data_IF_330627526770
#
_entry.id   IF_330627526770
#
_cell.length_a   1.000
_cell.length_b   1.000
_cell.length_c   1.000
_cell.angle_alpha   90.00
_cell.angle_beta   90.00
_cell.angle_gamma   90.00
#
_symmetry.space_group_name_H-M   'P 1'
#
loop_
_entity.id
_entity.type
_entity.pdbx_description
1 polymer ?
#
# COMPACT_ATOMS: atom_id res chain seq x y z
N UNK A 1 -18.92 -1.21 -1.18
CA UNK A 1 -17.67 -0.88 -2.35
C UNK A 1 -16.51 -1.75 -1.69
N UNK A 2 -16.43 -2.95 -1.76
CA UNK A 2 -15.27 -3.75 -1.53
C UNK A 2 -14.96 -3.88 -2.40
N UNK A 3 -14.48 -3.69 -3.24
CA UNK A 3 -13.63 -4.31 -4.62
C UNK A 3 -12.01 -3.75 -4.65
N UNK A 4 -11.71 -2.76 -4.00
CA UNK A 4 -10.40 -2.05 -4.01
C UNK A 4 -9.52 -2.18 -1.99
N UNK A 5 -8.97 -2.88 -2.06
CA UNK A 5 -8.31 -2.75 -0.70
C UNK A 5 -7.07 -1.79 -0.57
N UNK A 6 -8.15 -0.96 -0.39
CA UNK A 6 -7.29 0.31 -0.15
C UNK A 6 -6.90 0.86 1.15
N UNK A 7 -5.54 1.72 1.18
CA UNK A 7 -4.97 1.65 2.53
C UNK A 7 -4.71 3.48 2.85
N UNK A 8 -4.86 4.11 4.03
CA UNK A 8 -4.17 4.97 4.35
C UNK A 8 -5.05 6.79 4.52
N UNK A 9 -6.37 6.08 4.84
CA UNK A 9 -7.10 7.09 5.08
C UNK A 9 -6.71 7.67 6.81
N UNK A 10 -6.22 6.46 7.69
CA UNK A 10 -6.18 6.75 8.56
C UNK A 10 -4.27 8.00 8.88
N UNK A 11 -3.76 7.67 8.06
CA UNK A 11 -2.38 8.74 7.58
C UNK A 11 -3.00 9.46 7.06
N UNK A 12 -4.00 10.38 6.57
CA UNK A 12 -4.67 11.16 6.02
C UNK A 12 -5.40 12.27 7.19
N UNK A 13 -6.41 11.40 7.97
CA UNK A 13 -7.16 11.81 8.93
C UNK A 13 -5.72 12.31 9.97
N UNK A 14 -5.03 11.55 10.57
CA UNK A 14 -4.07 12.00 11.58
C UNK A 14 -3.50 13.38 10.78
N UNK A 15 -2.90 13.36 9.83
CA UNK A 15 -2.01 14.61 8.93
C UNK A 15 -3.06 15.88 9.09
N UNK A 16 -4.41 15.96 8.94
CA UNK A 16 -5.37 16.73 8.65
C UNK A 16 -5.98 17.40 10.61
N UNK A 17 -5.68 15.87 11.82
CA UNK A 17 -6.05 16.61 12.73
C UNK A 17 -4.44 17.10 13.06
N UNK A 18 -3.31 16.88 12.52
CA UNK A 18 -2.00 17.18 13.12
C UNK A 18 -2.27 19.06 12.78
N UNK A 19 -2.59 19.36 11.28
CA UNK A 19 -2.67 20.23 10.50
C UNK A 19 -3.58 21.34 11.37
N UNK A 20 -5.07 20.84 12.11
CA UNK A 20 -5.86 21.53 12.88
C UNK A 20 -5.50 21.78 14.00
N UNK A 21 -4.20 21.38 14.42
CA UNK A 21 -3.45 21.69 15.53
C UNK A 21 -3.85 20.73 16.76
N UNK A 22 -4.42 19.59 16.50
CA UNK A 22 -4.11 18.54 17.37
C UNK A 22 -2.97 17.87 17.15
N UNK A 23 -2.71 17.39 18.89
CA UNK A 23 -1.56 16.24 18.86
C UNK A 23 -2.02 15.00 18.83
N UNK A 24 -1.22 14.22 18.38
CA UNK A 24 -0.99 12.97 18.41
C UNK A 24 -0.54 11.69 19.54
N UNK A 25 -0.98 11.46 20.72
CA UNK A 25 -0.03 10.82 21.45
C UNK A 25 -0.10 9.00 21.60
N UNK A 26 0.78 8.77 21.63
CA UNK A 26 1.07 7.37 21.73
C UNK A 26 0.62 6.84 23.47
N UNK A 27 -0.32 5.94 23.44
CA UNK A 27 -0.98 5.40 24.71
C UNK A 27 -0.68 3.99 24.98
N UNK A 28 0.14 3.31 25.66
CA UNK A 28 0.38 1.94 25.63
C UNK A 28 -0.85 1.41 26.44
N UNK A 29 -1.82 1.83 27.07
CA UNK A 29 -2.73 1.07 27.75
C UNK A 29 -3.91 0.90 26.93
N UNK A 30 -3.97 1.89 25.57
CA UNK A 30 -4.85 1.40 25.13
C UNK A 30 -4.44 0.16 23.76
N UNK A 31 -4.97 -0.63 24.44
CA UNK A 31 -5.22 -2.06 23.90
C UNK A 31 -6.45 -1.90 22.85
N UNK A 32 -6.28 -2.87 21.80
CA UNK A 32 -7.57 -3.13 20.80
C UNK A 32 -7.17 -4.73 20.62
N UNK A 33 -8.08 -5.48 20.77
CA UNK A 33 -8.02 -6.43 19.77
C UNK A 33 -8.43 -7.09 18.74
N UNK A 34 -7.53 -7.08 17.87
CA UNK A 34 -8.09 -6.76 15.96
C UNK A 34 -8.19 -8.59 15.67
N UNK A 35 -9.50 -9.19 15.40
CA UNK A 35 -9.62 -10.44 15.05
C UNK A 35 -9.62 -10.61 13.45
N UNK A 36 -8.79 -11.26 13.25
CA UNK A 36 -9.01 -11.66 11.39
C UNK A 36 -9.56 -13.15 11.30
N UNK A 37 -10.13 -12.82 9.62
CA UNK A 37 -11.22 -14.15 9.95
C UNK A 37 -9.98 -14.83 9.05
N UNK A 38 -9.46 -16.58 9.10
CA UNK A 38 -8.52 -16.96 8.46
C UNK A 38 -8.82 -16.81 7.09
N UNK A 39 -9.87 -16.83 6.09
CA UNK A 39 -9.88 -16.75 5.04
C UNK A 39 -8.59 -15.13 4.73
N UNK A 40 -8.46 -14.10 5.49
CA UNK A 40 -7.43 -13.50 5.34
C UNK A 40 -6.20 -13.43 5.58
N UNK A 41 -5.58 -15.08 5.71
CA UNK A 41 -4.23 -15.14 6.11
C UNK A 41 -3.88 -15.72 4.47
N UNK A 42 -4.54 -16.29 3.68
CA UNK A 42 -4.74 -16.62 2.17
C UNK A 42 -3.78 -15.92 1.29
N UNK A 43 -2.55 -16.37 0.50
CA UNK A 43 -2.37 -15.95 -0.30
C UNK A 43 -2.82 -15.07 -1.56
N UNK A 44 -3.65 -15.52 -1.93
CA UNK A 44 -4.70 -14.99 -2.62
C UNK A 44 -5.14 -13.23 -2.19
N UNK A 45 -5.58 -13.19 -0.75
CA UNK A 45 -6.26 -12.25 -0.25
C UNK A 45 -4.85 -10.83 -0.05
N UNK A 46 -3.68 -12.04 0.86
CA UNK A 46 -2.55 -11.32 0.86
C UNK A 46 -2.14 -10.31 -0.61
N UNK A 47 -1.93 -10.67 -1.41
CA UNK A 47 -1.53 -10.63 -3.06
C UNK A 47 -2.46 -8.73 -3.37
N UNK A 48 -3.82 -9.87 -3.07
CA UNK A 48 -4.51 -8.38 -3.34
C UNK A 48 -4.75 -7.29 -2.50
N UNK A 49 -4.29 -7.44 -1.30
CA UNK A 49 -3.61 -6.55 -0.01
C UNK A 49 -2.61 -5.53 -0.70
N UNK A 50 -1.49 -6.09 -0.90
CA UNK A 50 -0.34 -5.75 -1.27
C UNK A 50 -0.72 -4.88 -2.40
N UNK A 51 -0.95 -5.41 -3.59
CA UNK A 51 -1.90 -4.58 -4.83
C UNK A 51 -2.74 -3.25 -4.37
N UNK A 52 -3.48 -3.64 -3.40
CA UNK A 52 -4.58 -2.22 -3.00
C UNK A 52 -3.22 -1.19 -2.22
N UNK A 53 -2.36 -2.00 -1.50
CA UNK A 53 -1.23 -1.05 -0.58
C UNK A 53 -0.33 0.00 -1.46
N UNK A 54 -0.09 -0.89 -2.47
CA UNK A 54 0.87 0.04 -4.13
C UNK A 54 0.19 0.68 -4.61
N UNK A 55 -0.86 0.71 -4.96
CA UNK A 55 -2.18 1.84 -5.49
C UNK A 55 -2.18 2.86 -4.28
N UNK A 56 -2.47 2.79 -3.32
CA UNK A 56 -3.04 3.65 -2.15
C UNK A 56 -1.59 4.18 -1.66
N UNK A 57 -0.78 4.03 -1.87
CA UNK A 57 0.67 5.04 -1.97
C UNK A 57 0.83 6.00 -2.91
N UNK A 58 0.58 5.72 -4.51
CA UNK A 58 0.09 6.82 -5.37
C UNK A 58 -0.29 7.31 -4.80
N UNK A 59 -1.72 7.03 -4.33
CA UNK A 59 -3.01 8.10 -4.17
C UNK A 59 -2.48 8.96 -3.02
N UNK A 60 -1.64 8.63 -2.04
CA UNK A 60 -1.53 8.93 -0.69
C UNK A 60 -0.41 9.66 -1.30
N UNK A 61 0.68 9.85 -2.09
CA UNK A 61 1.82 10.70 -1.98
C UNK A 61 1.21 12.09 -3.25
N UNK A 62 0.00 11.19 -4.02
CA UNK A 62 -0.33 12.59 -4.63
C UNK A 62 -1.08 13.79 -4.05
N UNK A 63 -2.16 13.01 -2.93
CA UNK A 63 -3.16 13.63 -1.96
C UNK A 63 -2.15 14.65 -1.27
N UNK A 64 -0.31 14.32 -1.06
CA UNK A 64 0.26 14.84 -0.20
C UNK A 64 1.18 15.81 -0.69
N UNK A 65 0.87 15.95 -2.31
CA UNK A 65 1.49 16.79 -3.10
C UNK A 65 3.08 15.95 -3.32
N UNK A 66 3.39 15.29 -2.84
CA UNK A 66 4.80 14.18 -3.04
C UNK A 66 4.81 13.66 -4.58
N UNK A 67 6.36 13.83 -4.70
CA UNK A 67 6.91 13.30 -6.44
C UNK A 67 6.44 11.85 -5.94
N UNK A 68 5.96 11.05 -7.45
CA UNK A 68 5.46 9.82 -7.42
C UNK A 68 6.73 9.15 -8.31
N UNK A 69 7.27 8.64 -8.51
CA UNK A 69 8.38 7.77 -9.82
C UNK A 69 7.74 6.87 -10.20
N UNK A 70 8.26 6.70 -11.45
CA UNK A 70 7.66 5.90 -12.50
C UNK A 70 8.42 4.38 -11.93
N UNK A 71 7.75 3.55 -11.75
CA UNK A 71 7.91 2.22 -11.78
C UNK A 71 8.24 1.37 -13.40
N UNK A 72 9.72 1.66 -13.91
CA UNK A 72 10.07 1.00 -14.83
C UNK A 72 10.05 -0.55 -15.00
N UNK A 73 9.33 -1.26 -16.25
CA UNK A 73 9.15 -2.14 -16.44
C UNK A 73 10.75 -3.22 -16.36
N UNK A 74 12.08 -2.69 -16.41
CA UNK A 74 13.09 -3.53 -16.31
C UNK A 74 13.00 -3.47 -14.73
N UNK A 75 12.81 -2.42 -13.59
CA UNK A 75 13.04 -1.80 -12.39
C UNK A 75 12.14 -2.94 -11.94
N UNK A 76 10.63 -3.57 -12.30
CA UNK A 76 9.88 -4.32 -11.66
C UNK A 76 10.15 -5.80 -11.63
N UNK A 77 10.92 -5.97 -13.20
CA UNK A 77 11.32 -7.51 -13.11
C UNK A 77 12.14 -7.15 -12.29
N UNK A 78 13.57 -6.89 -12.16
CA UNK A 78 14.61 -6.91 -11.44
C UNK A 78 14.23 -7.13 -9.75
N UNK A 79 13.42 -6.06 -9.50
CA UNK A 79 12.41 -6.67 -7.97
C UNK A 79 12.03 -7.86 -7.91
N UNK A 80 11.28 -8.30 -8.89
CA UNK A 80 10.72 -9.41 -8.74
C UNK A 80 12.02 -10.81 -8.59
N UNK A 81 12.84 -10.66 -9.20
CA UNK A 81 14.34 -11.69 -9.29
C UNK A 81 14.60 -11.42 -8.31
N UNK A 82 14.94 -10.46 -7.39
CA UNK A 82 15.34 -10.16 -5.93
C UNK A 82 14.50 -10.56 -5.27
N UNK A 83 13.56 -10.33 -5.15
CA UNK A 83 12.21 -10.83 -3.70
C UNK A 83 12.41 -12.20 -3.73
N UNK A 84 12.43 -12.84 -5.46
CA UNK A 84 12.30 -14.28 -5.01
C UNK A 84 13.55 -15.21 -5.06
N UNK A 85 14.67 -14.58 -4.85
CA UNK A 85 15.74 -14.96 -4.30
C UNK A 85 16.21 -14.88 -3.22
N UNK A 86 15.50 -13.90 -2.48
CA UNK A 86 15.59 -13.37 -1.08
C UNK A 86 14.63 -13.88 -0.06
N UNK A 87 13.97 -14.19 -0.86
CA UNK A 87 12.27 -14.30 0.16
C UNK A 87 11.70 -15.39 -0.31
N UNK A 88 11.83 -15.78 -1.57
CA UNK A 88 11.15 -17.13 -2.43
C UNK A 88 9.74 -16.51 -2.07
N UNK A 89 8.77 -17.62 -2.21
CA UNK A 89 7.42 -17.23 -2.01
C UNK A 89 6.74 -15.85 -1.54
N UNK A 90 7.16 -15.81 -0.21
CA UNK A 90 7.04 -14.50 0.44
C UNK A 90 7.15 -13.08 -0.60
N UNK A 91 8.06 -13.71 -1.23
CA UNK A 91 8.68 -12.04 -2.18
C UNK A 91 8.23 -12.16 -3.36
N UNK A 92 7.73 -13.32 -3.81
CA UNK A 92 7.02 -13.05 -5.05
C UNK A 92 5.35 -12.55 -4.40
N UNK A 93 4.73 -12.91 -3.29
CA UNK A 93 3.81 -12.33 -3.07
C UNK A 93 3.83 -10.83 -2.50
N UNK A 94 4.95 -10.18 -2.47
CA UNK A 94 5.59 -8.78 -1.44
C UNK A 94 5.22 -8.05 -2.98
N UNK A 95 5.77 -8.52 -4.45
CA UNK A 95 5.71 -8.50 -5.72
C UNK A 95 4.43 -7.65 -6.26
N UNK A 96 3.36 -8.28 -5.85
CA UNK A 96 1.61 -7.80 -5.99
C UNK A 96 1.78 -6.20 -5.56
N UNK A 97 2.60 -5.84 -4.19
CA UNK A 97 2.76 -4.06 -4.33
C UNK A 97 2.88 -2.97 -5.27
N UNK A 98 3.78 -3.95 -5.73
CA UNK A 98 4.84 -2.76 -7.52
C UNK A 98 3.54 -2.97 -8.66
N UNK A 99 2.96 -3.97 -8.91
CA UNK A 99 2.04 -3.86 -9.38
C UNK A 99 0.70 -3.23 -9.65
N UNK A 100 0.23 -3.04 -8.08
CA UNK A 100 -0.58 -2.04 -7.72
C UNK A 100 -0.09 -0.78 -7.85
N UNK A 101 1.20 -0.39 -7.42
CA UNK A 101 1.66 0.71 -7.99
C UNK A 101 1.59 0.96 -9.32
N UNK A 102 2.49 0.78 -10.13
CA UNK A 102 2.72 0.25 -11.32
C UNK A 102 1.32 0.88 -12.11
N UNK A 103 0.23 0.20 -11.80
CA UNK A 103 -1.08 0.01 -12.70
C UNK A 103 -1.88 1.30 -12.24
N UNK A 104 -1.58 1.86 -11.00
CA UNK A 104 -1.72 3.46 -10.06
C UNK A 104 -1.29 4.41 -10.73
N UNK A 105 -0.38 4.59 -11.54
CA UNK A 105 1.04 5.31 -12.15
C UNK A 105 0.26 5.11 -13.58
N UNK A 106 0.13 4.61 -13.95
CA UNK A 106 -0.64 4.47 -15.73
C UNK A 106 -1.38 4.85 -15.75
N UNK A 107 -2.71 4.83 -14.61
CA UNK A 107 -3.92 5.53 -14.59
C UNK A 107 -3.79 6.56 -14.37
N UNK A 108 -3.10 7.52 -13.63
CA UNK A 108 -2.90 8.64 -13.61
C UNK A 108 -2.46 9.58 -14.82
N UNK A 109 -1.09 9.04 -15.41
CA UNK A 109 -0.97 9.76 -16.67
C UNK A 109 -2.38 9.41 -17.85
N UNK A 110 -2.91 8.72 -17.65
CA UNK A 110 -4.10 8.83 -18.43
C UNK A 110 -5.53 9.87 -17.91
N UNK A 111 -5.57 10.40 -17.07
CA UNK A 111 -5.90 11.15 -16.63
C UNK A 111 -5.77 12.63 -16.79
N UNK A 112 -4.36 12.73 -17.17
CA UNK A 112 -3.66 14.05 -16.99
C UNK A 112 -3.72 13.94 -19.23
#
# INVERSE_FOLDING_TARGET
SGAALLSGEDTLFARAAHRAGFACSYQPSLRLTHFMKGSRLGVRYLARLLAGHGRSYVLLHRALGKPVEDLKVRTAVARLAYRLRTAGRAGFVTWFWDLGYAAERRRDRRAR
#
